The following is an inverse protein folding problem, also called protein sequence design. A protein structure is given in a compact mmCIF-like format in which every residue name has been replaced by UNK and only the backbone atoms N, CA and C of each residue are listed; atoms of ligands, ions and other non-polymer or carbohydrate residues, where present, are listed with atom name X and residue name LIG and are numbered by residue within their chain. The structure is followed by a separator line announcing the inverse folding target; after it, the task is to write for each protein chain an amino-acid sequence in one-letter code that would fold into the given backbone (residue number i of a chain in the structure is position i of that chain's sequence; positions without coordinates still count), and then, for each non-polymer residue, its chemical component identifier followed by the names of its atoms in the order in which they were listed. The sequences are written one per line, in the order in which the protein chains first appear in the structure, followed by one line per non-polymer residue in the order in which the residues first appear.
data_IF_542060212181
#
_entry.id   IF_542060212181
#
_cell.length_a   1.000
_cell.length_b   1.000
_cell.length_c   1.000
_cell.angle_alpha   90.00
_cell.angle_beta   90.00
_cell.angle_gamma   90.00
#
_symmetry.space_group_name_H-M   'P 1'
#
loop_
_entity.id
_entity.type
_entity.pdbx_description
1 polymer ?
#
# COMPACT_ATOMS: atom_id res chain seq x y z
N UNK A 1 -38.26 -19.69 8.48
CA UNK A 1 -37.71 -21.07 8.75
C UNK A 1 -39.33 -21.76 7.93
N UNK A 2 -39.97 -20.86 7.63
CA UNK A 2 -40.98 -21.38 6.45
C UNK A 2 -40.37 -21.93 4.94
N UNK A 3 -39.52 -21.42 4.28
CA UNK A 3 -39.27 -21.69 3.20
C UNK A 3 -38.23 -22.95 3.21
N UNK A 4 -37.29 -23.79 4.29
CA UNK A 4 -36.91 -24.51 4.73
C UNK A 4 -37.87 -25.86 5.18
N UNK A 5 -38.97 -25.29 5.38
CA UNK A 5 -39.71 -26.61 5.55
C UNK A 5 -40.89 -27.16 4.83
N UNK A 6 -41.06 -26.12 3.86
CA UNK A 6 -41.95 -26.30 2.00
C UNK A 6 -40.66 -27.57 1.77
N UNK A 7 -39.51 -27.34 1.54
CA UNK A 7 -38.46 -27.91 0.70
C UNK A 7 -38.63 -29.49 1.11
N UNK A 8 -38.79 -29.55 2.04
CA UNK A 8 -39.14 -30.81 2.48
C UNK A 8 -39.68 -31.71 2.56
N UNK A 9 -41.16 -30.89 1.80
CA UNK A 9 -41.91 -31.67 1.29
C UNK A 9 -42.30 -31.94 0.06
N UNK A 10 -41.53 -30.60 -1.10
CA UNK A 10 -41.48 -31.18 -2.03
C UNK A 10 -40.18 -32.46 -2.89
N UNK A 11 -39.89 -32.48 -2.12
CA UNK A 11 -38.63 -33.76 -2.50
C UNK A 11 -39.20 -35.21 -1.97
N UNK A 12 -40.95 -34.98 -1.87
CA UNK A 12 -41.17 -36.00 -0.82
C UNK A 12 -42.05 -36.48 -2.35
N UNK A 13 -42.63 -35.93 -2.88
CA UNK A 13 -43.43 -36.05 -3.78
C UNK A 13 -42.85 -36.64 -5.11
N UNK A 14 -41.81 -35.97 -5.48
CA UNK A 14 -40.72 -36.26 -6.65
C UNK A 14 -38.95 -36.07 -6.34
N UNK A 15 -38.14 -36.89 -6.31
CA UNK A 15 -36.95 -36.93 -6.02
C UNK A 15 -35.90 -36.26 -6.99
N UNK A 16 -36.30 -35.85 -8.22
CA UNK A 16 -35.84 -34.72 -8.99
C UNK A 16 -36.10 -33.12 -9.22
N UNK A 17 -36.99 -32.95 -8.29
CA UNK A 17 -37.13 -31.46 -8.10
C UNK A 17 -36.11 -30.67 -7.20
N UNK A 18 -35.37 -29.84 -8.87
CA UNK A 18 -34.75 -28.64 -7.80
C UNK A 18 -35.28 -27.57 -7.72
N UNK A 19 -35.74 -27.10 -6.10
CA UNK A 19 -36.63 -25.71 -6.15
C UNK A 19 -35.80 -24.41 -6.81
N UNK A 20 -34.04 -24.39 -6.94
CA UNK A 20 -33.72 -23.39 -7.43
C UNK A 20 -33.72 -23.31 -9.14
N UNK A 21 -34.02 -24.21 -9.64
CA UNK A 21 -34.19 -24.42 -11.10
C UNK A 21 -35.71 -24.11 -11.23
N UNK A 22 -36.88 -24.53 -10.66
CA UNK A 22 -38.32 -23.81 -10.76
C UNK A 22 -38.21 -22.34 -10.37
N UNK A 23 -36.79 -21.87 -9.23
CA UNK A 23 -37.16 -20.38 -9.09
C UNK A 23 -36.44 -19.48 -10.24
N UNK A 24 -35.28 -20.21 -10.50
CA UNK A 24 -34.75 -19.52 -11.84
C UNK A 24 -35.83 -19.49 -13.25
N UNK A 25 -36.45 -20.66 -13.47
CA UNK A 25 -37.51 -20.63 -14.57
C UNK A 25 -38.57 -19.72 -14.23
N UNK A 26 -39.07 -19.49 -13.36
CA UNK A 26 -40.53 -18.56 -12.73
C UNK A 26 -39.94 -16.91 -11.95
N UNK A 27 -38.87 -16.82 -11.76
CA UNK A 27 -38.75 -15.61 -11.32
C UNK A 27 -38.45 -14.60 -12.06
N UNK A 28 -38.78 -14.54 -13.80
CA UNK A 28 -38.73 -13.42 -14.60
C UNK A 28 -40.44 -13.08 -14.35
N UNK A 29 -41.28 -14.19 -14.36
CA UNK A 29 -42.93 -13.88 -14.27
C UNK A 29 -43.10 -13.36 -12.61
N UNK A 30 -42.72 -14.14 -11.80
CA UNK A 30 -42.66 -13.53 -10.49
C UNK A 30 -42.49 -11.60 -10.30
N UNK A 31 -40.89 -11.58 -11.09
CA UNK A 31 -40.59 -9.85 -11.17
C UNK A 31 -41.58 -9.67 -12.27
N UNK A 32 -42.25 -9.73 -13.47
CA UNK A 32 -43.04 -9.40 -14.27
C UNK A 32 -44.48 -8.78 -13.73
N UNK A 33 -44.89 -10.07 -12.91
CA UNK A 33 -46.25 -9.57 -12.00
C UNK A 33 -46.23 -8.62 -10.68
N UNK A 34 -45.17 -8.80 -10.27
CA UNK A 34 -44.88 -7.66 -9.30
C UNK A 34 -44.40 -6.36 -9.65
N UNK A 35 -44.14 -6.08 -10.99
CA UNK A 35 -43.95 -4.75 -11.83
C UNK A 35 -44.90 -3.97 -12.24
N UNK A 36 -45.97 -5.47 -12.59
CA UNK A 36 -47.30 -5.07 -12.83
C UNK A 36 -48.27 -4.46 -12.09
N UNK A 37 -48.51 -5.18 -11.25
CA UNK A 37 -48.99 -4.93 -9.17
C UNK A 37 -48.47 -3.45 -9.06
N UNK A 38 -47.43 -2.98 -9.34
CA UNK A 38 -46.46 -1.61 -8.98
C UNK A 38 -46.66 -0.87 -9.75
N UNK A 39 -46.86 -0.60 -11.17
CA UNK A 39 -47.10 -0.41 -12.39
C UNK A 39 -48.30 0.45 -12.14
N UNK A 40 -49.00 1.68 -11.17
CA UNK A 40 -49.80 2.40 -11.28
C UNK A 40 -49.11 3.58 -12.39
N UNK A 41 -50.35 3.92 -13.08
CA UNK A 41 -50.04 5.18 -14.27
C UNK A 41 -49.43 6.60 -13.11
N UNK A 42 -49.75 6.52 -12.23
CA UNK A 42 -49.59 8.01 -11.37
C UNK A 42 -47.87 7.63 -10.77
N UNK A 43 -47.47 6.26 -10.95
CA UNK A 43 -46.03 5.95 -10.41
C UNK A 43 -44.95 6.04 -11.57
N UNK A 44 -45.91 5.24 -12.41
CA UNK A 44 -44.87 5.82 -13.69
C UNK A 44 -44.79 6.95 -14.47
N UNK A 45 -45.73 8.00 -14.38
CA UNK A 45 -45.75 9.55 -14.47
C UNK A 45 -44.82 10.60 -13.67
N UNK A 46 -44.72 9.70 -12.41
CA UNK A 46 -43.64 10.22 -11.23
C UNK A 46 -42.12 9.87 -11.81
N UNK A 47 -42.29 8.58 -12.23
CA UNK A 47 -40.55 7.82 -12.48
C UNK A 47 -40.41 8.72 -13.85
N UNK A 48 -41.34 8.93 -14.23
CA UNK A 48 -40.45 10.05 -16.02
C UNK A 48 -40.28 11.03 -15.11
N UNK A 49 -40.87 11.78 -14.49
CA UNK A 49 -40.75 13.24 -14.39
C UNK A 49 -39.06 13.24 -13.49
N UNK A 50 -39.13 12.33 -12.26
CA UNK A 50 -38.07 12.66 -11.66
C UNK A 50 -36.79 11.87 -12.59
N UNK A 51 -36.99 11.18 -14.19
CA UNK A 51 -35.54 10.97 -14.86
C UNK A 51 -35.06 12.08 -15.41
N UNK A 52 -36.44 13.09 -15.95
CA UNK A 52 -36.35 14.36 -16.01
C UNK A 52 -35.29 15.76 -15.56
N UNK A 53 -35.65 15.18 -14.44
CA UNK A 53 -35.02 16.28 -13.13
C UNK A 53 -33.76 15.74 -13.26
N UNK A 54 -33.13 14.08 -12.86
CA UNK A 54 -31.81 13.67 -13.17
C UNK A 54 -30.94 13.99 -13.98
N UNK A 55 -31.65 13.93 -15.43
CA UNK A 55 -30.80 14.76 -16.82
C UNK A 55 -31.03 16.12 -16.97
N UNK A 56 -31.52 16.67 -16.19
CA UNK A 56 -31.36 18.09 -16.11
C UNK A 56 -30.09 18.92 -15.24
N UNK A 57 -29.81 17.78 -14.51
CA UNK A 57 -29.05 17.97 -12.86
C UNK A 57 -27.68 17.25 -13.58
N UNK A 58 -27.76 16.08 -14.00
CA UNK A 58 -26.24 15.79 -15.18
C UNK A 58 -25.24 16.41 -15.05
N UNK A 59 -25.87 17.42 -16.87
CA UNK A 59 -24.70 18.34 -17.08
C UNK A 59 -23.98 19.11 -16.09
N UNK A 60 -24.73 19.38 -15.20
CA UNK A 60 -24.34 20.71 -14.31
C UNK A 60 -22.81 20.00 -13.11
N UNK A 61 -23.49 18.37 -12.64
CA UNK A 61 -22.82 17.60 -12.08
C UNK A 61 -21.59 17.14 -12.46
N UNK A 62 -21.54 16.63 -13.82
CA UNK A 62 -20.18 16.09 -14.98
C UNK A 62 -19.69 17.68 -15.20
N UNK A 63 -20.00 18.51 -15.44
CA UNK A 63 -18.89 19.16 -15.91
C UNK A 63 -18.55 20.10 -14.31
N UNK A 64 -18.96 20.03 -13.45
CA UNK A 64 -18.26 19.91 -11.72
C UNK A 64 -17.10 19.28 -11.44
N UNK A 65 -17.65 18.33 -12.20
CA UNK A 65 -16.44 17.17 -11.81
C UNK A 65 -15.34 17.12 -13.00
N UNK A 66 -15.87 17.28 -14.19
CA UNK A 66 -14.68 17.44 -15.31
C UNK A 66 -14.03 18.42 -14.73
N UNK A 67 -14.70 19.85 -14.54
CA UNK A 67 -13.86 20.82 -13.94
C UNK A 67 -12.95 20.88 -12.87
N UNK A 68 -13.16 19.91 -11.73
CA UNK A 68 -12.42 19.80 -10.72
C UNK A 68 -11.06 18.99 -11.49
N UNK A 69 -11.48 18.12 -12.05
CA UNK A 69 -10.32 16.86 -12.65
C UNK A 69 -9.51 17.99 -14.02
N UNK A 70 -9.86 18.89 -14.93
CA UNK A 70 -9.09 19.74 -15.91
C UNK A 70 -8.79 20.88 -15.03
N UNK A 71 -8.75 21.57 -14.24
CA UNK A 71 -8.31 22.50 -13.38
C UNK A 71 -7.16 22.03 -12.25
N UNK A 72 -6.67 20.36 -12.97
CA UNK A 72 -5.57 19.55 -12.04
C UNK A 72 -5.38 20.08 -11.00
N UNK A 73 -6.65 20.06 -10.07
CA UNK A 73 -6.60 19.96 -8.75
C UNK A 73 -7.15 18.45 -7.88
N UNK A 74 -7.65 17.43 -8.99
CA UNK A 74 -7.25 16.39 -8.93
C UNK A 74 -5.69 15.80 -8.91
N UNK A 75 -5.22 15.89 -7.91
CA UNK A 75 -3.86 14.96 -7.43
C UNK A 75 -4.62 13.72 -7.30
N UNK A 76 -4.08 12.88 -8.04
CA UNK A 76 -4.32 11.19 -8.04
C UNK A 76 -3.57 11.49 -6.89
N UNK A 77 -3.22 11.39 -5.65
CA UNK A 77 -2.61 10.63 -4.49
C UNK A 77 -2.35 8.98 -4.58
N UNK A 78 -1.33 9.00 -5.88
CA UNK A 78 -0.61 7.57 -5.91
C UNK A 78 -0.14 7.14 -4.71
N UNK A 79 -0.67 6.73 -3.99
CA UNK A 79 0.00 6.13 -2.24
C UNK A 79 0.76 4.81 -3.25
N UNK A 80 1.32 5.04 -4.45
CA UNK A 80 2.36 3.76 -4.69
C UNK A 80 3.90 4.40 -4.54
N UNK A 81 4.34 5.33 -3.99
CA UNK A 81 5.54 5.83 -3.82
C UNK A 81 4.96 6.64 -2.92
N UNK A 82 5.48 6.15 -1.71
CA UNK A 82 5.65 7.27 -0.03
C UNK A 82 7.04 7.93 -0.31
N UNK A 83 6.72 9.22 -0.93
CA UNK A 83 7.88 9.95 -0.97
C UNK A 83 8.81 9.85 0.61
N UNK A 84 7.96 10.10 1.70
CA UNK A 84 8.65 10.13 2.97
C UNK A 84 9.69 8.67 2.86
N UNK A 85 9.14 7.35 2.49
CA UNK A 85 10.13 6.08 2.71
C UNK A 85 10.73 6.22 1.75
N UNK A 86 11.15 6.45 0.57
CA UNK A 86 12.15 7.01 -0.36
C UNK A 86 13.27 8.33 -0.35
N UNK A 87 12.31 9.02 0.75
CA UNK A 87 13.38 9.92 1.40
C UNK A 87 14.73 9.78 2.72
N UNK A 88 13.50 8.89 3.52
CA UNK A 88 14.38 8.19 4.25
C UNK A 88 15.18 7.35 3.48
N UNK A 89 14.91 6.23 2.81
CA UNK A 89 15.88 5.57 2.46
C UNK A 89 17.21 6.16 1.49
N UNK A 90 17.24 7.32 0.66
CA UNK A 90 17.85 8.22 0.24
C UNK A 90 18.89 8.49 1.43
N UNK A 91 18.31 9.23 2.32
CA UNK A 91 19.33 9.58 3.27
C UNK A 91 20.06 8.72 4.07
N UNK A 92 19.41 7.38 4.44
CA UNK A 92 20.11 6.01 4.84
C UNK A 92 21.43 5.68 4.37
N UNK A 93 21.49 6.13 2.69
CA UNK A 93 22.11 5.18 1.54
C UNK A 93 23.18 6.74 1.97
N UNK A 94 22.70 8.00 1.89
CA UNK A 94 23.22 8.75 1.77
C UNK A 94 25.11 9.12 3.27
N UNK A 95 24.35 8.59 3.99
CA UNK A 95 24.87 8.30 5.23
C UNK A 95 25.99 7.18 5.44
N UNK A 96 25.53 6.38 4.41
CA UNK A 96 25.89 4.99 4.69
C UNK A 96 27.55 5.30 3.87
N UNK A 97 27.39 6.12 2.56
CA UNK A 97 28.46 6.68 1.71
C UNK A 97 29.00 7.54 2.06
N UNK A 98 28.90 8.52 3.01
CA UNK A 98 29.90 9.43 3.66
C UNK A 98 30.50 9.31 5.06
N UNK A 99 29.81 7.88 6.34
CA UNK A 99 30.54 7.22 6.81
C UNK A 99 31.48 6.47 6.10
N UNK A 100 31.46 5.96 4.78
CA UNK A 100 31.98 5.04 4.53
C UNK A 100 33.60 5.43 3.68
N UNK A 101 33.35 6.69 3.13
CA UNK A 101 34.38 7.65 2.51
C UNK A 101 35.15 8.11 3.80
N UNK A 102 34.78 8.95 4.71
CA UNK A 102 35.37 9.19 6.27
C UNK A 102 36.39 7.85 6.21
N UNK A 103 35.87 6.61 6.43
CA UNK A 103 36.67 5.50 7.02
C UNK A 103 37.54 5.43 5.54
N UNK A 104 37.10 5.52 4.74
CA UNK A 104 38.69 5.09 3.40
C UNK A 104 39.69 6.59 3.52
N UNK A 105 39.42 7.52 4.05
CA UNK A 105 40.21 8.69 4.44
C UNK A 105 41.33 8.33 5.25
N UNK A 106 40.53 8.28 6.44
CA UNK A 106 41.03 7.67 7.53
C UNK A 106 42.35 6.72 7.52
N UNK A 107 42.01 5.48 6.85
CA UNK A 107 42.86 4.46 6.67
C UNK A 107 44.06 5.08 5.69
N UNK A 108 43.71 5.68 4.94
CA UNK A 108 44.65 6.24 3.53
C UNK A 108 45.27 7.17 4.77
N UNK A 109 45.03 7.78 5.35
CA UNK A 109 45.83 8.79 6.11
C UNK A 109 46.82 8.55 7.41
N UNK A 110 46.33 6.96 7.75
CA UNK A 110 46.88 6.20 8.72
C UNK A 110 48.39 5.38 7.95
N UNK A 111 47.93 4.91 6.50
CA UNK A 111 48.99 4.53 6.24
C UNK A 111 50.05 5.66 5.98
N UNK A 112 50.02 6.70 5.62
CA UNK A 112 50.39 7.58 5.25
C UNK A 112 51.39 8.22 6.44
N UNK A 113 50.57 8.14 7.40
CA UNK A 113 51.43 8.63 9.04
C UNK A 113 52.58 7.18 9.39
N UNK A 114 52.19 6.30 8.85
CA UNK A 114 53.14 5.44 8.89
C UNK A 114 54.71 5.34 8.13
N UNK A 115 54.94 6.41 7.44
CA UNK A 115 56.00 6.24 6.83
C UNK A 115 56.49 7.38 7.38
N UNK A 116 55.63 8.27 8.47
CA UNK A 116 56.61 9.52 9.27
C UNK A 116 57.44 8.96 10.15
N UNK A 117 58.36 9.67 10.41
CA UNK A 117 59.66 9.45 11.64
C UNK A 117 58.60 9.88 12.98
N UNK A 118 58.43 9.73 13.55
CA UNK A 118 57.84 10.58 14.70
C UNK A 118 58.12 9.97 16.39
N UNK A 119 58.10 11.11 17.17
CA UNK A 119 58.78 10.72 18.72
C UNK A 119 57.53 9.93 19.41
N UNK A 120 56.46 9.80 18.96
CA UNK A 120 55.41 9.79 19.33
C UNK A 120 55.18 8.31 19.01
N UNK A 121 55.61 7.29 19.43
CA UNK A 121 55.36 5.52 18.43
C UNK A 121 54.69 4.70 19.96
N UNK A 122 53.68 3.76 19.30
CA UNK A 122 53.17 2.53 20.01
C UNK A 122 53.42 1.81 19.38
N UNK A 123 53.63 0.68 20.22
CA UNK A 123 53.94 -0.97 19.46
C UNK A 123 55.05 -0.61 18.95
N UNK A 124 56.06 0.22 18.50
CA UNK A 124 56.69 0.64 17.39
C UNK A 124 56.43 1.17 16.01
N UNK A 125 54.76 1.59 15.95
CA UNK A 125 54.32 2.64 14.99
C UNK A 125 53.83 4.10 15.45
N UNK A 126 53.84 4.79 14.28
CA UNK A 126 53.54 6.16 15.33
C UNK A 126 52.23 6.08 15.47
N UNK A 127 52.36 6.47 16.68
CA UNK A 127 50.88 6.61 17.14
C UNK A 127 49.27 7.11 16.91
N UNK A 128 49.41 8.38 16.06
CA UNK A 128 48.34 8.93 15.78
C UNK A 128 48.05 8.11 14.77
N UNK A 129 48.35 7.25 13.83
CA UNK A 129 48.52 6.35 13.09
C UNK A 129 47.44 5.05 13.46
N UNK A 130 48.20 4.69 14.63
CA UNK A 130 47.67 3.68 15.52
C UNK A 130 45.87 4.28 16.15
N UNK A 131 46.07 5.83 16.48
CA UNK A 131 44.58 5.79 16.96
C UNK A 131 43.68 5.91 15.59
N UNK A 132 43.95 6.58 14.68
CA UNK A 132 43.58 6.97 13.48
C UNK A 132 42.98 5.18 12.33
N UNK A 133 43.78 4.34 12.50
CA UNK A 133 43.67 2.75 12.32
C UNK A 133 42.47 2.24 13.25
N UNK A 134 42.67 2.65 14.81
CA UNK A 134 40.94 1.96 15.57
C UNK A 134 40.39 2.84 15.27
N UNK A 135 40.07 4.17 15.27
CA UNK A 135 39.19 4.85 14.98
C UNK A 135 38.54 4.44 13.13
N UNK A 136 39.13 4.03 12.26
CA UNK A 136 38.78 3.18 10.86
C UNK A 136 38.03 2.53 11.59
N UNK A 137 38.63 1.00 12.25
CA UNK A 137 38.44 -0.23 12.22
C UNK A 137 37.04 -0.19 13.22
N UNK A 138 37.09 0.42 14.65
CA UNK A 138 35.44 0.85 15.18
C UNK A 138 34.38 1.33 14.04
N UNK A 139 34.87 2.04 13.85
CA UNK A 139 34.05 2.85 12.67
C UNK A 139 32.67 2.34 12.05
N UNK A 140 34.09 1.24 10.75
CA UNK A 140 33.99 0.41 9.61
C UNK A 140 33.33 -0.98 10.41
N UNK A 141 33.34 -1.20 11.53
CA UNK A 141 32.60 -1.83 12.07
C UNK A 141 30.98 -2.12 12.74
N UNK A 142 31.10 -0.63 12.98
CA UNK A 142 29.58 -0.14 13.83
C UNK A 142 28.95 0.01 12.31
N UNK A 143 29.47 0.34 11.27
CA UNK A 143 28.89 0.91 9.75
C UNK A 143 28.24 -0.83 9.71
N UNK A 144 29.28 -1.99 9.31
CA UNK A 144 28.39 -2.89 8.90
C UNK A 144 27.54 -3.69 10.04
N UNK A 145 27.75 -3.51 11.50
CA UNK A 145 27.27 -3.83 12.42
C UNK A 145 24.89 -2.82 12.35
N UNK A 146 25.50 -2.00 11.74
CA UNK A 146 24.61 -1.16 11.70
C UNK A 146 23.14 -1.92 10.23
N UNK A 147 24.00 -2.06 9.73
CA UNK A 147 23.77 -2.82 8.01
C UNK A 147 23.39 -4.47 8.53
N UNK A 148 23.67 -4.71 8.55
CA UNK A 148 23.16 -6.20 9.18
C UNK A 148 21.63 -5.98 10.09
N UNK A 149 21.77 -5.13 11.21
CA UNK A 149 20.64 -5.19 12.17
C UNK A 149 19.90 -4.74 11.35
N UNK A 150 19.90 -3.79 10.88
CA UNK A 150 18.55 -3.21 9.62
C UNK A 150 18.19 -3.71 8.45
N UNK A 151 18.59 -4.58 8.38
CA UNK A 151 18.01 -5.70 7.04
C UNK A 151 17.11 -6.84 7.71
N UNK A 152 17.86 -7.31 9.35
CA UNK A 152 16.70 -8.30 9.44
C UNK A 152 15.76 -7.87 10.02
N UNK A 153 15.24 -6.56 10.18
CA UNK A 153 14.51 -6.11 10.84
C UNK A 153 13.07 -5.53 10.09
N UNK A 154 13.72 -5.53 8.36
CA UNK A 154 13.13 -5.20 7.39
C UNK A 154 12.19 -6.41 6.78
N UNK A 155 12.53 -7.66 6.92
CA UNK A 155 11.89 -8.24 6.34
C UNK A 155 10.28 -9.07 6.74
N UNK A 156 10.50 -8.38 8.13
CA UNK A 156 9.19 -9.07 9.14
C UNK A 156 7.94 -7.98 9.35
N UNK A 157 8.43 -6.52 9.06
CA UNK A 157 7.15 -5.56 8.61
C UNK A 157 6.34 -5.65 7.71
N UNK A 158 6.73 -6.50 6.55
CA UNK A 158 5.83 -6.58 5.66
C UNK A 158 4.84 -7.64 5.68
N UNK A 159 4.83 -8.80 6.33
CA UNK A 159 3.76 -9.86 6.40
C UNK A 159 2.64 -9.28 7.26
N UNK A 160 2.71 -8.10 7.91
CA UNK A 160 1.59 -8.19 9.25
C UNK A 160 0.48 -6.91 8.78
N UNK A 161 0.73 -5.90 7.84
CA UNK A 161 0.09 -5.06 7.43
C UNK A 161 -1.18 -6.02 6.37
N UNK A 162 -1.65 -6.78 7.03
CA UNK A 162 -2.86 -6.56 6.13
C UNK A 162 -3.89 -5.65 6.39
N UNK A 163 -4.94 -5.51 5.23
CA UNK A 163 -5.71 -4.34 5.26
C UNK A 163 -6.45 -3.91 6.73
N UNK A 164 -6.53 -3.49 7.84
CA UNK A 164 -7.24 -2.82 8.73
C UNK A 164 -8.19 -2.56 7.85
N UNK A 165 -9.53 -3.04 8.37
CA UNK A 165 -11.10 -2.33 7.98
C UNK A 165 -10.81 -1.06 8.82
N UNK A 166 -11.40 0.00 8.56
CA UNK A 166 -12.86 1.17 9.21
C UNK A 166 -12.37 2.56 8.68
#
# INVERSE_FOLDING_TARGET
KTLLNLDRVGRTLDPEFDPNEAIRTHVADILRQRMWQQASPGRVAASLLEMNDFIQELPTRLNKTLDLLASNRVRVKVDAFDEVYMMEGLQKIANRITLGLVMAALIVGAAMLMQVETNFTLLGYPGLAMLLFIGAVIGGGALVATIIRTDETSVESHDRRGPGRH
#
